data_IF_603065164066
#
_entry.id   IF_603065164066
#
_cell.length_a   1.000
_cell.length_b   1.000
_cell.length_c   1.000
_cell.angle_alpha   90.00
_cell.angle_beta   90.00
_cell.angle_gamma   90.00
#
_symmetry.space_group_name_H-M   'P 1'
#
loop_
_entity.id
_entity.type
_entity.pdbx_description
1 polymer ?
#
# COMPACT_ATOMS: atom_id res chain seq x y z
N UNK A 1 48.09 17.42 -35.57
CA UNK A 1 49.01 16.44 -34.51
C UNK A 1 47.88 15.60 -34.54
N UNK A 2 47.93 14.35 -33.94
CA UNK A 2 46.57 13.29 -34.01
C UNK A 2 47.42 12.84 -32.02
N UNK A 3 45.65 13.20 -31.67
CA UNK A 3 45.63 12.38 -30.30
C UNK A 3 45.02 11.34 -30.18
N UNK A 4 45.51 10.18 -28.93
CA UNK A 4 45.50 8.86 -29.23
C UNK A 4 44.35 8.81 -28.96
N UNK A 5 43.63 7.93 -29.76
CA UNK A 5 42.26 7.05 -29.52
C UNK A 5 42.32 6.17 -28.60
N UNK A 6 41.71 6.31 -27.46
CA UNK A 6 41.28 5.38 -26.39
C UNK A 6 40.07 4.40 -27.08
N UNK A 7 41.41 3.09 -27.75
CA UNK A 7 39.78 2.02 -27.56
C UNK A 7 39.52 1.36 -26.37
N UNK A 8 38.56 1.80 -26.34
CA UNK A 8 38.34 0.81 -25.09
C UNK A 8 37.29 -0.54 -25.19
N UNK A 9 38.48 -1.85 -25.37
CA UNK A 9 38.16 -3.32 -24.81
C UNK A 9 36.68 -3.21 -24.24
N UNK A 10 35.69 -2.88 -24.01
CA UNK A 10 34.51 -3.56 -23.26
C UNK A 10 34.24 -4.54 -24.39
N UNK A 11 34.26 -6.09 -23.20
CA UNK A 11 33.20 -7.12 -23.99
C UNK A 11 32.15 -7.03 -23.90
N UNK A 12 31.34 -6.65 -25.20
CA UNK A 12 29.89 -6.66 -25.24
C UNK A 12 29.35 -7.47 -24.92
N UNK A 13 28.93 -7.95 -23.63
CA UNK A 13 28.08 -9.37 -23.56
C UNK A 13 26.63 -9.35 -24.31
N UNK A 14 26.40 -10.28 -25.19
CA UNK A 14 25.34 -10.05 -25.94
C UNK A 14 23.97 -10.44 -24.74
N UNK A 15 23.10 -9.77 -24.45
CA UNK A 15 22.37 -10.18 -23.44
C UNK A 15 21.45 -10.23 -24.37
N UNK A 16 21.01 -10.08 -25.36
CA UNK A 16 19.81 -10.47 -26.52
C UNK A 16 19.26 -11.69 -26.05
N UNK A 17 20.04 -12.57 -25.27
CA UNK A 17 19.62 -14.16 -25.34
C UNK A 17 19.24 -14.26 -24.41
N UNK A 18 19.41 -13.98 -23.22
CA UNK A 18 19.00 -13.61 -21.72
C UNK A 18 17.59 -12.58 -21.53
N UNK A 19 17.28 -12.28 -22.71
CA UNK A 19 15.63 -11.22 -22.91
C UNK A 19 14.79 -12.12 -23.23
N UNK A 20 13.69 -12.56 -22.39
CA UNK A 20 12.60 -13.37 -22.51
C UNK A 20 11.44 -12.44 -23.74
N UNK A 21 11.40 -12.77 -24.58
CA UNK A 21 10.98 -12.48 -25.56
C UNK A 21 9.03 -12.19 -25.27
N UNK A 22 8.53 -12.77 -24.53
CA UNK A 22 7.21 -12.34 -24.08
C UNK A 22 7.15 -11.20 -23.12
N UNK A 23 5.93 -10.84 -22.71
CA UNK A 23 5.79 -9.82 -21.64
C UNK A 23 6.11 -10.14 -20.55
N UNK A 24 6.98 -9.49 -20.18
CA UNK A 24 7.13 -9.32 -18.12
C UNK A 24 6.15 -9.16 -17.30
N UNK A 25 6.16 -9.22 -15.82
CA UNK A 25 5.28 -8.89 -15.36
C UNK A 25 4.94 -8.05 -15.14
N UNK A 26 6.14 -7.12 -15.44
CA UNK A 26 6.16 -5.57 -15.19
C UNK A 26 5.40 -5.16 -16.48
N UNK A 27 5.02 -5.66 -17.69
CA UNK A 27 4.09 -5.25 -18.76
C UNK A 27 2.30 -5.61 -18.57
N UNK A 28 2.39 -6.18 -17.40
CA UNK A 28 0.96 -6.94 -17.15
C UNK A 28 0.35 -6.48 -15.96
N UNK A 29 1.11 -5.20 -15.10
CA UNK A 29 0.76 -4.12 -14.01
C UNK A 29 0.03 -2.90 -14.71
N UNK A 30 -0.65 -2.34 -14.33
CA UNK A 30 -0.78 -0.70 -14.57
C UNK A 30 0.02 0.38 -13.92
N UNK A 31 1.14 -0.53 -13.23
CA UNK A 31 2.26 0.88 -12.49
C UNK A 31 3.32 1.15 -13.68
N UNK A 32 3.00 2.83 -14.13
CA UNK A 32 4.32 2.89 -14.81
C UNK A 32 5.49 3.69 -13.82
N UNK A 33 5.26 4.36 -12.91
CA UNK A 33 6.39 4.81 -11.63
C UNK A 33 5.59 5.15 -11.18
N UNK A 34 6.57 5.51 -9.49
CA UNK A 34 6.38 6.52 -8.32
C UNK A 34 6.83 7.89 -8.82
N UNK A 35 6.39 8.81 -8.72
CA UNK A 35 6.02 10.04 -9.00
C UNK A 35 6.22 11.23 -8.25
N UNK A 36 5.79 10.65 -7.45
CA UNK A 36 6.02 11.75 -5.75
C UNK A 36 5.63 10.47 -4.58
N UNK A 37 5.46 10.93 -3.48
CA UNK A 37 5.11 10.72 -2.39
C UNK A 37 4.11 10.22 -1.80
N UNK A 38 3.82 8.31 -2.35
CA UNK A 38 2.30 8.21 -2.01
C UNK A 38 1.81 8.39 -3.54
N UNK A 39 2.17 9.26 -4.76
CA UNK A 39 1.38 8.74 -5.94
C UNK A 39 2.16 8.45 -7.36
N UNK A 40 1.48 7.61 -7.70
CA UNK A 40 1.85 6.74 -9.03
C UNK A 40 1.51 7.29 -9.74
N UNK A 41 1.84 7.04 -11.10
CA UNK A 41 1.66 7.45 -12.67
C UNK A 41 0.86 5.74 -12.75
N UNK A 42 0.04 5.68 -14.12
CA UNK A 42 -0.10 4.73 -14.16
C UNK A 42 -0.14 4.60 -15.68
N UNK A 43 0.15 3.74 -16.28
CA UNK A 43 0.63 3.41 -18.18
C UNK A 43 -0.37 3.89 -18.91
N UNK A 44 -1.52 4.43 -18.24
CA UNK A 44 -2.86 5.04 -19.06
C UNK A 44 -2.60 6.48 -19.34
N UNK A 45 -1.90 7.26 -18.42
CA UNK A 45 -1.64 8.43 -18.17
C UNK A 45 -2.34 8.84 -16.69
N UNK A 46 -3.09 7.95 -16.15
CA UNK A 46 -3.57 8.16 -15.12
C UNK A 46 -2.85 8.07 -14.07
N UNK A 47 -3.30 8.83 -12.76
CA UNK A 47 -2.86 9.17 -11.60
C UNK A 47 -3.33 8.70 -10.41
N UNK A 48 -2.47 7.83 -9.39
CA UNK A 48 -3.06 7.15 -8.26
C UNK A 48 -2.30 7.28 -7.18
N UNK A 49 -3.15 7.92 -6.30
CA UNK A 49 -2.97 8.60 -4.82
C UNK A 49 -3.29 7.45 -3.69
N UNK A 50 -2.35 6.79 -2.67
CA UNK A 50 -2.52 5.58 -1.73
C UNK A 50 -1.95 6.67 -0.22
N UNK A 51 -2.82 6.33 0.53
CA UNK A 51 -2.55 6.70 1.63
C UNK A 51 -2.94 5.80 2.89
N UNK A 52 -1.83 5.26 3.76
CA UNK A 52 -2.53 4.14 5.22
C UNK A 52 -3.06 5.24 6.17
N UNK A 53 -4.43 4.52 6.69
CA UNK A 53 -5.42 4.61 7.76
C UNK A 53 -5.85 3.84 8.24
N UNK A 54 -6.17 4.28 9.84
CA UNK A 54 -6.66 2.88 10.64
C UNK A 54 -7.59 3.93 11.17
N UNK A 55 -9.05 3.11 11.18
CA UNK A 55 -10.07 3.47 12.52
C UNK A 55 -10.09 2.60 13.41
N UNK A 56 -11.58 3.25 14.26
CA UNK A 56 -12.04 2.25 15.44
C UNK A 56 -12.64 1.40 14.64
N UNK A 57 -12.29 0.04 15.39
CA UNK A 57 -13.17 -1.62 15.38
C UNK A 57 -14.30 -1.38 14.48
N UNK A 58 -13.97 -1.72 13.12
CA UNK A 58 -15.42 -1.88 12.73
C UNK A 58 -16.26 -3.18 13.40
N UNK A 59 -15.28 -4.11 14.14
CA UNK A 59 -16.26 -5.40 14.15
C UNK A 59 -17.05 -4.77 15.44
N UNK A 60 -16.39 -3.97 16.34
CA UNK A 60 -17.13 -3.92 17.56
C UNK A 60 -17.93 -2.74 17.30
N UNK A 61 -18.33 -1.73 16.47
CA UNK A 61 -18.73 -0.76 16.28
C UNK A 61 -20.44 -0.86 16.46
N UNK A 62 -21.30 -0.58 16.84
CA UNK A 62 -22.75 -0.38 16.78
C UNK A 62 -23.35 0.01 15.33
N UNK A 63 -24.22 -0.57 15.12
CA UNK A 63 -25.15 -0.29 13.89
C UNK A 63 -24.92 0.91 13.55
N UNK A 64 -25.54 1.98 14.68
CA UNK A 64 -25.94 3.73 14.48
C UNK A 64 -24.12 3.78 14.21
N UNK A 65 -23.14 3.92 14.81
CA UNK A 65 -21.58 4.28 14.47
C UNK A 65 -21.49 3.85 13.15
N UNK A 66 -21.69 2.87 12.66
CA UNK A 66 -21.26 2.48 11.40
C UNK A 66 -22.02 3.33 10.39
N UNK A 67 -23.15 3.02 10.29
CA UNK A 67 -24.39 4.05 9.67
C UNK A 67 -24.26 5.49 9.38
N UNK A 68 -23.30 6.36 10.70
CA UNK A 68 -22.18 7.37 10.73
C UNK A 68 -21.68 7.52 9.86
N UNK A 69 -20.54 6.98 10.06
CA UNK A 69 -19.38 6.95 9.73
C UNK A 69 -19.81 6.50 8.28
N UNK A 70 -20.93 5.81 7.43
CA UNK A 70 -20.93 5.23 6.12
C UNK A 70 -21.70 6.66 5.35
N UNK A 71 -22.07 7.64 6.07
CA UNK A 71 -23.01 8.74 5.51
C UNK A 71 -21.74 9.40 4.97
N UNK A 72 -20.82 10.13 6.33
CA UNK A 72 -19.67 10.88 6.19
C UNK A 72 -18.60 9.93 5.11
N UNK A 73 -18.64 8.73 5.19
CA UNK A 73 -17.61 8.69 3.81
C UNK A 73 -18.72 9.09 2.42
N UNK A 74 -19.83 8.26 2.45
CA UNK A 74 -20.54 8.61 0.89
C UNK A 74 -20.43 10.60 0.37
N UNK A 75 -21.11 11.36 1.79
CA UNK A 75 -20.85 12.83 1.61
C UNK A 75 -19.44 13.09 1.22
N UNK A 76 -18.18 12.75 1.65
CA UNK A 76 -17.32 13.20 0.78
C UNK A 76 -17.14 12.64 -0.70
N UNK A 77 -17.26 11.09 -1.03
CA UNK A 77 -17.01 10.76 -1.86
C UNK A 77 -17.91 11.11 -3.03
N UNK A 78 -19.09 11.72 -2.96
CA UNK A 78 -20.00 11.68 -4.08
C UNK A 78 -19.64 12.96 -4.40
N UNK A 79 -18.70 14.16 -3.94
CA UNK A 79 -18.01 15.30 -3.98
C UNK A 79 -17.25 15.22 -5.79
N UNK A 80 -16.59 14.05 -5.47
CA UNK A 80 -15.67 13.69 -6.75
C UNK A 80 -16.07 13.59 -7.91
N UNK A 81 -17.02 13.50 -8.10
CA UNK A 81 -17.96 13.20 -9.27
C UNK A 81 -17.60 12.10 -10.25
N UNK A 82 -17.66 12.01 -11.39
CA UNK A 82 -17.23 11.18 -11.99
C UNK A 82 -15.43 10.82 -12.71
N UNK A 83 -15.19 9.67 -13.51
CA UNK A 83 -14.01 9.54 -13.93
C UNK A 83 -12.79 9.14 -12.71
N UNK A 84 -13.28 9.16 -11.41
CA UNK A 84 -12.66 8.62 -10.16
C UNK A 84 -12.82 7.27 -10.08
N UNK A 85 -11.55 6.03 -9.68
CA UNK A 85 -11.84 4.98 -8.92
C UNK A 85 -11.33 4.75 -7.58
N UNK A 86 -11.75 4.46 -6.73
CA UNK A 86 -11.46 4.29 -5.32
C UNK A 86 -11.59 2.56 -4.93
N UNK A 87 -9.91 2.20 -4.71
CA UNK A 87 -9.86 1.02 -4.24
C UNK A 87 -9.35 1.26 -2.79
N UNK A 88 -10.14 0.34 -1.62
CA UNK A 88 -9.94 0.34 -0.19
C UNK A 88 -9.42 -1.25 0.33
N UNK A 89 -8.40 -1.57 0.58
CA UNK A 89 -7.90 -2.50 1.03
C UNK A 89 -8.31 -2.80 2.53
N UNK A 90 -8.42 -3.82 3.19
CA UNK A 90 -8.41 -3.86 4.62
C UNK A 90 -7.95 -5.08 4.91
N UNK A 91 -6.19 -4.60 5.62
CA UNK A 91 -5.09 -5.23 5.64
C UNK A 91 -4.78 -5.89 6.81
N UNK A 92 -4.99 -6.71 7.82
CA UNK A 92 -4.68 -6.95 8.72
C UNK A 92 -3.15 -6.52 9.03
N UNK A 93 -2.69 -6.27 10.17
CA UNK A 93 -1.47 -6.16 10.59
C UNK A 93 -0.87 -6.42 11.72
N UNK A 94 -0.02 -7.55 11.86
CA UNK A 94 0.44 -7.86 13.41
C UNK A 94 0.61 -6.97 14.37
N UNK A 95 -0.34 -6.84 15.64
CA UNK A 95 -0.63 -5.75 15.89
C UNK A 95 0.21 -5.87 17.40
N UNK A 96 1.35 -5.02 18.23
CA UNK A 96 1.98 -4.75 19.27
C UNK A 96 1.72 -6.22 20.13
N UNK A 97 3.02 -6.47 20.62
CA UNK A 97 2.88 -7.52 21.86
C UNK A 97 2.16 -6.88 23.00
N UNK A 98 1.14 -7.89 23.32
CA UNK A 98 0.19 -8.02 24.23
C UNK A 98 1.56 -7.64 26.00
N UNK A 99 0.96 -6.51 26.39
CA UNK A 99 1.70 -5.90 27.73
C UNK A 99 2.31 -7.42 28.91
N UNK A 100 3.59 -6.56 28.99
CA UNK A 100 4.04 -7.71 29.75
C UNK A 100 3.13 -8.26 30.93
N UNK A 101 3.21 -9.74 31.65
CA UNK A 101 2.22 -9.52 33.21
C UNK A 101 2.94 -8.36 33.86
N UNK A 102 4.36 -7.78 34.04
CA UNK A 102 4.73 -6.50 34.80
C UNK A 102 3.72 -5.00 34.15
N UNK A 103 3.31 -4.98 33.13
CA UNK A 103 2.36 -4.17 32.72
C UNK A 103 0.73 -4.48 33.08
N UNK A 104 0.69 -5.41 32.43
CA UNK A 104 -0.90 -5.76 32.95
C UNK A 104 -1.61 -6.07 33.97
N UNK A 105 -1.96 -5.16 34.44
CA UNK A 105 -2.32 -4.54 36.28
C UNK A 105 -3.54 -4.73 36.38
N UNK A 106 -4.38 -6.44 36.24
CA UNK A 106 -5.90 -6.29 36.46
C UNK A 106 -6.27 -6.72 37.77
N UNK A 107 -6.81 -5.28 38.38
CA UNK A 107 -7.39 -5.47 39.75
C UNK A 107 -8.79 -6.40 40.04
N UNK A 108 -9.15 -6.82 39.41
CA UNK A 108 -10.42 -7.96 39.53
C UNK A 108 -10.27 -9.39 39.52
N UNK A 109 -10.54 -10.23 39.79
CA UNK A 109 -10.93 -11.75 39.48
C UNK A 109 -10.75 -12.31 38.51
N UNK A 110 -11.68 -11.36 37.56
CA UNK A 110 -12.88 -11.61 36.55
C UNK A 110 -11.84 -11.41 34.70
N UNK A 111 -11.10 -10.38 35.39
CA UNK A 111 -10.41 -9.89 34.31
C UNK A 111 -8.97 -10.56 34.35
N UNK A 112 -8.42 -10.69 35.41
CA UNK A 112 -7.32 -11.55 35.51
C UNK A 112 -7.33 -12.94 34.97
N UNK A 113 -8.71 -13.64 35.30
CA UNK A 113 -9.15 -15.37 34.53
C UNK A 113 -9.26 -15.00 33.01
N UNK A 114 -9.41 -13.91 32.70
CA UNK A 114 -9.58 -14.19 31.44
C UNK A 114 -8.11 -14.06 30.71
N UNK A 115 -7.00 -13.33 30.91
CA UNK A 115 -5.64 -13.29 31.03
C UNK A 115 -4.84 -14.52 31.34
N UNK A 116 -5.38 -15.28 31.91
CA UNK A 116 -4.46 -16.47 31.82
C UNK A 116 -4.61 -17.80 31.13
#
# INVERSE_FOLDING_TARGET
MSGPQYRRHGVEVALKQFRVSGPAFADLIPYAGLVDNGVMLLKDGSLMAGWYFAGPDSESSTDAERNEVSRQINAILSKLGSGWMIQVEAVRVPTTDYPSEEACHFPDPVTRAIDA
#
